data_IF_692822679874
#
_entry.id   IF_692822679874
#
_cell.length_a   1.000
_cell.length_b   1.000
_cell.length_c   1.000
_cell.angle_alpha   90.00
_cell.angle_beta   90.00
_cell.angle_gamma   90.00
#
_symmetry.space_group_name_H-M   'P 1'
#
loop_
_entity.id
_entity.type
_entity.pdbx_description
1 polymer ?
#
# COMPACT_ATOMS: atom_id res chain seq x y z
N UNK A 1 11.55 10.40 9.27
CA UNK A 1 10.68 10.04 9.34
C UNK A 1 10.14 8.86 8.21
N UNK A 2 9.13 7.88 8.69
CA UNK A 2 8.49 7.08 8.65
C UNK A 2 7.96 7.34 6.80
N UNK A 3 8.34 6.83 5.90
CA UNK A 3 7.10 7.10 4.33
C UNK A 3 5.89 6.48 4.68
N UNK A 4 5.34 6.97 4.27
CA UNK A 4 3.70 6.38 4.63
C UNK A 4 3.20 5.46 3.28
N UNK A 5 2.36 4.61 3.72
CA UNK A 5 2.15 3.18 2.30
C UNK A 5 0.75 3.21 2.73
N UNK A 6 0.60 3.15 1.34
CA UNK A 6 -1.10 3.06 1.34
C UNK A 6 -1.16 1.42 0.48
N UNK A 7 -1.43 -0.03 1.77
CA UNK A 7 -1.60 -1.25 0.74
C UNK A 7 -3.14 -1.25 -0.43
N UNK A 8 -3.22 -1.34 -1.30
CA UNK A 8 -4.52 -1.41 -2.02
C UNK A 8 -4.79 -2.86 -2.35
N UNK A 9 -5.95 -2.93 -1.67
CA UNK A 9 -6.87 -4.53 -1.34
C UNK A 9 -7.50 -4.62 -2.17
N UNK A 10 -8.49 -3.47 -2.83
CA UNK A 10 -9.52 -3.69 -4.19
C UNK A 10 -8.86 -1.94 -5.09
N UNK A 11 -9.01 -2.25 -6.43
CA UNK A 11 -8.76 -0.78 -6.32
C UNK A 11 -10.26 0.13 -6.34
N UNK A 12 -11.18 -0.28 -6.77
CA UNK A 12 -12.54 0.66 -6.94
C UNK A 12 -13.44 -0.27 -6.22
N UNK A 13 -14.08 0.25 -4.70
CA UNK A 13 -13.62 1.27 -4.16
C UNK A 13 -12.05 0.97 -3.42
N UNK A 14 -11.03 1.81 -3.53
CA UNK A 14 -9.97 1.73 -2.62
C UNK A 14 -9.85 0.84 -1.29
N UNK A 15 -9.89 -0.40 -1.03
CA UNK A 15 -9.72 -0.61 0.06
C UNK A 15 -8.52 -0.78 0.90
N UNK A 16 -8.45 -0.48 1.74
CA UNK A 16 -6.96 -0.38 2.86
C UNK A 16 -6.81 -0.63 4.05
N UNK A 17 -6.21 -1.68 4.90
CA UNK A 17 -5.91 -2.08 5.70
C UNK A 17 -5.79 -0.75 7.03
N UNK A 18 -6.13 -1.02 7.96
CA UNK A 18 -6.07 0.15 9.46
C UNK A 18 -5.49 -0.68 10.33
N UNK A 19 -5.44 -0.21 11.32
CA UNK A 19 -4.75 -0.84 12.65
C UNK A 19 -4.44 -1.97 13.17
N UNK A 20 -5.64 -2.53 12.81
CA UNK A 20 -6.16 -4.43 13.65
C UNK A 20 -6.11 -5.48 12.39
N UNK A 21 -4.76 -4.42 11.08
CA UNK A 21 -4.42 -5.43 10.07
C UNK A 21 -3.02 -6.17 10.62
N UNK A 22 -3.24 -8.01 10.02
CA UNK A 22 -1.48 -7.80 9.96
C UNK A 22 -0.47 -6.94 8.64
N UNK A 23 -1.65 -6.77 7.63
CA UNK A 23 -0.70 -5.72 6.64
C UNK A 23 -0.06 -4.88 7.31
N UNK A 24 -0.68 -4.19 8.40
CA UNK A 24 -0.41 -2.78 9.03
C UNK A 24 1.03 -2.87 9.63
N UNK A 25 0.89 -4.36 9.94
CA UNK A 25 2.19 -4.59 11.50
C UNK A 25 3.20 -5.01 10.15
N UNK A 26 3.07 -5.46 9.11
CA UNK A 26 4.19 -5.93 7.91
C UNK A 26 4.56 -4.27 7.47
N UNK A 27 3.95 -3.32 7.45
CA UNK A 27 4.70 -1.70 7.26
C UNK A 27 5.41 -1.28 8.35
N UNK A 28 4.78 -1.66 9.68
CA UNK A 28 5.50 -0.63 10.38
C UNK A 28 6.78 -1.71 10.74
N UNK A 29 6.87 -2.83 10.50
CA UNK A 29 8.21 -3.16 11.00
C UNK A 29 9.35 -3.63 9.50
N UNK A 30 8.49 -2.99 8.64
CA UNK A 30 10.03 -2.92 7.41
C UNK A 30 10.05 -1.04 7.40
N UNK A 31 9.90 -0.33 8.23
CA UNK A 31 10.31 0.55 8.55
C UNK A 31 9.08 2.13 8.54
N UNK A 32 8.14 1.76 7.62
CA UNK A 32 7.17 2.30 6.93
C UNK A 32 6.17 2.90 8.19
N UNK A 33 4.43 3.10 7.56
CA UNK A 33 3.57 4.00 8.19
C UNK A 33 2.53 3.90 7.67
N UNK A 34 1.74 3.14 7.82
CA UNK A 34 0.51 2.67 7.12
C UNK A 34 -0.60 3.74 7.34
N UNK A 35 -1.30 3.98 5.77
CA UNK A 35 -1.96 5.51 5.64
C UNK A 35 -3.65 5.51 6.76
N UNK A 36 -4.20 3.79 7.23
CA UNK A 36 -5.05 4.10 8.12
C UNK A 36 -4.38 4.04 9.23
N UNK A 37 -3.24 3.50 9.34
CA UNK A 37 -2.44 3.10 10.89
C UNK A 37 -2.56 3.88 12.40
N UNK A 38 -3.65 4.44 12.03
CA UNK A 38 -4.34 5.40 13.47
C UNK A 38 -5.59 4.45 13.45
N UNK A 39 -6.25 4.43 12.56
CA UNK A 39 -7.95 3.92 13.01
C UNK A 39 -7.75 2.20 13.37
N UNK A 40 -8.79 2.05 14.32
CA UNK A 40 -9.13 1.22 15.14
C UNK A 40 -10.22 -0.04 13.80
N UNK A 41 -10.06 -0.08 12.68
CA UNK A 41 -10.71 -1.15 11.86
C UNK A 41 -9.24 -2.40 11.59
N UNK A 42 -10.09 -3.55 11.04
CA UNK A 42 -9.37 -3.70 10.57
C UNK A 42 -8.72 -3.24 8.40
N UNK A 43 -9.57 -3.00 7.74
CA UNK A 43 -9.94 -2.26 6.42
C UNK A 43 -11.14 -1.37 6.10
N UNK A 44 -11.10 -0.78 5.44
CA UNK A 44 -12.21 -0.21 5.33
C UNK A 44 -12.06 0.95 3.50
N UNK A 45 -13.11 0.64 2.87
CA UNK A 45 -12.82 1.83 1.69
C UNK A 45 -12.87 3.35 1.56
N UNK A 46 -12.19 3.89 0.59
CA UNK A 46 -11.94 5.29 0.71
C UNK A 46 -12.18 5.31 -0.35
N UNK A 47 -12.12 6.96 -0.04
CA UNK A 47 -12.97 7.69 -1.65
C UNK A 47 -11.36 7.99 -2.26
N UNK A 48 -11.29 8.21 -3.60
CA UNK A 48 -10.25 8.87 -4.34
C UNK A 48 -9.39 9.99 -3.63
N UNK A 49 -10.81 10.90 -3.02
CA UNK A 49 -10.40 12.09 -2.34
C UNK A 49 -9.89 12.50 -0.94
N UNK A 50 -9.93 11.23 -0.47
CA UNK A 50 -9.61 10.84 0.59
C UNK A 50 -8.08 10.62 0.88
N UNK A 51 -7.86 9.65 -0.42
CA UNK A 51 -6.10 9.24 -0.69
C UNK A 51 -5.78 10.06 -1.03
N UNK A 52 -6.23 11.58 -1.97
CA UNK A 52 -5.36 12.44 -1.94
C UNK A 52 -5.41 13.19 -1.01
N UNK A 53 -6.19 13.70 0.08
CA UNK A 53 -6.32 15.04 1.30
C UNK A 53 -4.92 13.71 1.81
N UNK A 54 -4.55 12.27 2.39
CA UNK A 54 -3.67 11.69 3.18
C UNK A 54 -2.67 11.38 1.96
N UNK A 55 -2.67 11.90 0.92
CA UNK A 55 -1.55 11.70 0.33
C UNK A 55 -0.09 10.93 0.73
N UNK A 56 -0.54 9.79 0.77
CA UNK A 56 0.63 8.30 1.00
C UNK A 56 2.11 8.53 0.14
N UNK A 57 3.05 8.13 0.74
CA UNK A 57 4.53 8.53 -0.47
C UNK A 57 4.50 6.86 -1.15
N UNK A 58 3.98 6.47 -0.76
CA UNK A 58 3.70 4.88 -2.00
C UNK A 58 2.55 3.86 -2.07
N UNK A 59 2.28 3.43 -3.02
CA UNK A 59 1.00 2.69 -2.96
C UNK A 59 1.54 1.07 -3.57
N UNK A 60 1.13 -0.02 -2.36
CA UNK A 60 1.41 -1.34 -3.03
C UNK A 60 -0.21 -1.98 -3.37
N UNK A 61 -0.30 -2.38 -4.55
CA UNK A 61 -1.02 -3.37 -4.69
C UNK A 61 -1.21 -4.81 -4.50
N UNK A 62 -1.73 -4.84 -4.07
CA UNK A 62 -1.91 -6.23 -3.80
C UNK A 62 -3.74 -7.24 -3.47
N UNK A 63 -4.23 -7.05 -4.16
CA UNK A 63 -5.33 -7.47 -5.07
C UNK A 63 -6.05 -8.72 -4.45
N UNK A 64 -6.90 -8.71 -3.98
CA UNK A 64 -7.76 -10.01 -3.38
C UNK A 64 -8.18 -10.91 -4.43
N UNK A 65 -8.02 -12.16 -4.26
CA UNK A 65 -8.52 -12.87 -5.25
C UNK A 65 -8.05 -12.89 -7.18
N UNK A 66 -6.97 -11.77 -6.87
CA UNK A 66 -6.48 -11.72 -8.14
C UNK A 66 -4.79 -12.03 -8.28
N UNK A 67 -4.89 -12.90 -9.10
CA UNK A 67 -3.29 -13.38 -9.41
C UNK A 67 -2.52 -12.17 -10.08
N UNK A 68 -1.11 -11.86 -9.12
CA UNK A 68 -0.16 -10.83 -9.31
C UNK A 68 0.45 -10.49 -10.46
N UNK A 69 0.02 -11.22 -11.39
CA UNK A 69 0.30 -10.97 -12.84
C UNK A 69 -0.45 -9.98 -13.36
N UNK A 70 -2.00 -10.39 -12.67
CA UNK A 70 -2.96 -9.63 -13.60
C UNK A 70 -3.36 -8.00 -12.88
N UNK A 71 -2.35 -7.70 -12.08
CA UNK A 71 -1.80 -6.83 -11.29
C UNK A 71 -2.08 -5.24 -12.42
N UNK A 72 -2.35 -4.23 -12.19
CA UNK A 72 -2.27 -3.16 -13.36
C UNK A 72 -2.11 -1.91 -12.56
N UNK A 73 -0.30 -1.67 -12.25
CA UNK A 73 -0.19 -0.47 -11.83
C UNK A 73 -0.74 1.34 -12.29
N UNK A 74 -1.13 0.83 -13.64
CA UNK A 74 -1.63 1.75 -14.60
C UNK A 74 -2.88 2.31 -14.46
N UNK A 75 -4.00 1.45 -13.27
CA UNK A 75 -4.84 1.93 -12.91
C UNK A 75 -4.92 3.45 -11.87
N UNK A 76 -3.86 3.20 -11.06
CA UNK A 76 -3.70 3.85 -9.80
C UNK A 76 -2.67 5.20 -10.90
N UNK A 77 -1.81 4.91 -11.53
CA UNK A 77 -0.99 5.97 -12.02
C UNK A 77 -2.18 6.93 -12.87
N UNK A 78 -2.54 6.28 -13.83
CA UNK A 78 -3.66 7.00 -14.57
C UNK A 78 -4.63 7.72 -13.75
N UNK A 79 -5.14 7.52 -12.64
CA UNK A 79 -5.99 8.35 -11.56
C UNK A 79 -6.45 9.82 -11.83
N UNK A 80 -6.90 10.39 -12.69
CA UNK A 80 -7.23 11.97 -12.50
C UNK A 80 -7.29 12.63 -11.34
N UNK A 81 -7.68 11.96 -10.28
CA UNK A 81 -7.52 12.70 -8.66
C UNK A 81 -6.39 13.06 -8.16
N UNK A 82 -4.91 12.14 -8.45
CA UNK A 82 -3.86 11.82 -8.06
C UNK A 82 -2.92 12.17 -8.73
N UNK A 83 -2.61 12.87 -9.80
CA UNK A 83 -2.22 13.36 -10.55
C UNK A 83 -0.98 14.17 -10.07
N UNK A 84 -1.34 15.23 -9.02
CA UNK A 84 -0.30 15.55 -8.05
C UNK A 84 0.26 15.18 -7.11
N UNK A 85 -0.19 13.88 -6.81
CA UNK A 85 0.45 13.60 -5.71
C UNK A 85 1.48 12.46 -6.28
N UNK A 86 2.79 12.97 -4.68
CA UNK A 86 4.41 12.51 -5.18
C UNK A 86 4.62 10.64 -5.36
N UNK A 87 3.90 10.04 -5.34
CA UNK A 87 3.30 8.44 -5.59
C UNK A 87 3.23 8.58 -7.15
N UNK A 88 1.94 9.36 -7.74
CA UNK A 88 2.08 8.83 -9.11
C UNK A 88 3.60 9.72 -9.88
N UNK A 89 3.74 10.63 -9.82
CA UNK A 89 4.68 11.74 -9.48
C UNK A 89 6.20 10.73 -9.86
N UNK A 90 5.94 10.21 -8.84
CA UNK A 90 7.40 9.28 -8.54
C UNK A 90 7.82 8.14 -9.20
N UNK A 91 6.32 7.68 -9.82
CA UNK A 91 6.18 6.11 -10.14
C UNK A 91 6.16 5.30 -8.76
N UNK A 92 5.96 5.69 -7.60
CA UNK A 92 5.72 4.80 -6.87
C UNK A 92 4.77 3.87 -6.05
N UNK A 93 4.41 2.99 -7.50
CA UNK A 93 3.43 1.89 -7.18
C UNK A 93 4.60 0.30 -7.42
N UNK A 94 4.24 -0.20 -6.52
CA UNK A 94 4.33 -2.01 -6.54
C UNK A 94 3.32 -2.34 -6.03
N UNK A 95 3.97 -3.42 -6.50
CA UNK A 95 3.09 -4.83 -6.60
C UNK A 95 3.54 -6.13 -5.62
N UNK A 96 3.26 -6.11 -4.35
CA UNK A 96 3.32 -7.14 -3.50
C UNK A 96 1.99 -8.56 -3.47
N UNK A 97 2.51 -10.24 -4.07
CA UNK A 97 1.32 -11.00 -4.02
C UNK A 97 0.39 -10.69 -2.77
N UNK A 98 -0.80 -11.26 -3.22
CA UNK A 98 -1.88 -11.31 -1.54
C UNK A 98 -1.39 -12.52 -0.65
N UNK A 99 -0.56 -13.46 -1.14
CA UNK A 99 0.03 -14.48 -0.87
C UNK A 99 0.97 -14.21 0.63
N UNK A 100 1.11 -13.06 0.36
CA UNK A 100 2.53 -12.19 0.99
C UNK A 100 1.98 -11.27 2.42
N UNK A 101 0.95 -10.88 1.52
CA UNK A 101 -0.09 -9.80 2.60
C UNK A 101 -1.23 -10.05 3.21
N UNK A 102 -1.70 -10.69 2.33
CA UNK A 102 -3.66 -11.08 2.65
C UNK A 102 -4.27 -12.11 3.68
N UNK A 103 -2.97 -12.86 4.07
CA UNK A 103 -3.25 -13.53 5.32
C UNK A 103 -2.33 -13.83 6.37
N UNK A 104 -2.63 -14.04 7.63
CA UNK A 104 -1.29 -14.21 8.74
C UNK A 104 -0.65 -15.84 8.21
N UNK A 105 0.50 -15.67 8.38
CA UNK A 105 1.00 -17.26 8.18
C UNK A 105 3.16 -16.87 8.15
N UNK A 106 3.69 -18.56 7.53
CA UNK A 106 5.11 -17.99 7.25
C UNK A 106 5.51 -17.06 6.09
N UNK A 107 4.34 -16.76 5.24
CA UNK A 107 5.02 -16.05 4.16
C UNK A 107 4.90 -14.30 4.36
N UNK A 108 4.59 -13.94 5.48
CA UNK A 108 4.08 -12.79 5.85
C UNK A 108 5.71 -12.36 6.25
N UNK A 109 6.82 -12.97 7.01
CA UNK A 109 8.06 -12.82 6.55
C UNK A 109 8.71 -12.15 5.45
N UNK A 110 8.32 -12.60 4.34
CA UNK A 110 8.85 -12.33 3.04
C UNK A 110 8.49 -11.32 2.36
N UNK A 111 6.93 -11.16 2.93
CA UNK A 111 5.83 -9.76 2.83
C UNK A 111 6.94 -8.59 3.55
N UNK A 112 7.37 -9.23 4.72
CA UNK A 112 8.19 -7.63 5.52
C UNK A 112 9.55 -7.33 4.69
N UNK A 113 10.17 -8.34 4.27
CA UNK A 113 11.11 -8.08 3.18
C UNK A 113 10.98 -7.41 1.97
N UNK A 114 9.97 -7.81 1.47
CA UNK A 114 9.56 -6.84 0.22
C UNK A 114 8.77 -5.83 0.64
N UNK A 115 8.31 -5.69 2.13
CA UNK A 115 7.78 -4.20 1.96
C UNK A 115 9.05 -3.41 2.33
N UNK A 116 10.14 -3.71 3.36
CA UNK A 116 11.15 -2.76 3.10
C UNK A 116 11.96 -2.41 2.18
N UNK A 117 12.05 -3.31 0.74
CA UNK A 117 11.94 -3.01 0.00
C UNK A 117 11.89 -1.31 -0.97
N UNK A 118 10.24 -1.46 -0.69
CA UNK A 118 9.35 -0.55 -0.98
C UNK A 118 9.95 0.44 0.12
N UNK A 119 9.94 0.72 1.52
CA UNK A 119 10.67 1.58 2.22
C UNK A 119 11.35 1.71 1.46
N UNK A 120 12.62 1.30 1.49
CA UNK A 120 14.24 1.37 1.50
C UNK A 120 14.31 2.26 -0.08
N UNK A 121 13.28 2.31 -1.11
CA UNK A 121 13.37 2.67 -2.21
C UNK A 121 12.85 4.31 -1.95
N UNK A 122 12.28 4.37 -1.07
CA UNK A 122 11.64 6.34 -1.05
C UNK A 122 12.25 6.49 -0.26
N UNK A 123 13.22 6.61 0.81
CA UNK A 123 14.40 6.71 1.38
C UNK A 123 15.12 7.22 0.74
N UNK A 124 15.73 6.05 -0.15
CA UNK A 124 16.60 6.70 -0.97
C UNK A 124 16.90 7.54 -1.74
N UNK A 125 15.70 7.74 -2.58
CA UNK A 125 14.91 9.06 -3.27
C UNK A 125 15.23 10.28 -2.79
N UNK A 126 14.47 9.74 -1.59
CA UNK A 126 14.41 11.27 -0.32
C UNK A 126 16.11 12.08 -0.64
#
# INVERSE_FOLDING_TARGET
>A
DAPTVMIQWWPKPVITPGRLSWATDVIRAAGGRALLGSEDIKSRPMTDDEVAELAPDAVVLSWCGVHPDKYRPDVVLRNEQWQELDFVRENRVFCIGEPYLGRPGPRLVDGVRLMREVVQSIQTES
#
